data_IF_260763664605
#
_entry.id   IF_260763664605
#
_cell.length_a   1.000
_cell.length_b   1.000
_cell.length_c   1.000
_cell.angle_alpha   90.00
_cell.angle_beta   90.00
_cell.angle_gamma   90.00
#
_symmetry.space_group_name_H-M   'P 1'
#
loop_
_entity.id
_entity.type
_entity.pdbx_description
1 polymer ?
#
# COMPACT_ATOMS: atom_id res chain seq x y z
N UNK A 1 19.56 18.07 -2.22
CA UNK A 1 18.92 17.94 -0.67
C UNK A 1 17.61 17.03 -1.25
N UNK A 2 17.95 15.51 -0.85
CA UNK A 2 16.92 14.57 -1.06
C UNK A 2 15.79 14.67 -0.05
N UNK A 3 14.63 15.28 -0.63
CA UNK A 3 13.44 15.32 -0.31
C UNK A 3 13.05 13.54 -0.39
N UNK A 4 12.78 13.20 1.39
CA UNK A 4 12.77 11.66 1.41
C UNK A 4 10.86 11.84 1.53
N UNK A 5 10.73 11.29 0.36
CA UNK A 5 9.14 11.25 -0.57
C UNK A 5 8.52 9.90 1.11
N UNK A 6 7.50 10.81 2.05
CA UNK A 6 7.08 10.63 2.65
C UNK A 6 5.67 9.52 2.18
N UNK A 7 6.05 8.11 1.76
CA UNK A 7 5.03 7.41 1.07
C UNK A 7 4.02 7.11 2.32
N UNK A 8 2.94 8.01 1.87
CA UNK A 8 1.63 7.74 2.55
C UNK A 8 0.62 6.66 1.82
N UNK A 9 0.02 5.76 2.84
CA UNK A 9 -0.78 4.64 2.18
C UNK A 9 -1.76 4.16 3.14
N UNK A 10 -2.73 4.13 2.13
CA UNK A 10 -4.27 3.25 2.84
C UNK A 10 -4.24 1.91 2.95
N UNK A 11 -4.56 1.16 3.74
CA UNK A 11 -4.69 -0.26 4.01
C UNK A 11 -6.57 -0.69 4.66
N UNK A 12 -6.76 -1.17 3.19
CA UNK A 12 -8.59 -1.24 3.35
C UNK A 12 -8.45 -2.75 3.19
N UNK A 13 -9.42 -3.41 4.54
CA UNK A 13 -9.81 -5.05 4.66
C UNK A 13 -10.30 -5.08 5.95
N UNK A 14 -11.43 -6.11 5.87
CA UNK A 14 -12.23 -6.59 7.13
C UNK A 14 -11.49 -6.18 8.31
N UNK A 15 -12.27 -6.07 9.14
CA UNK A 15 -11.78 -5.28 10.53
C UNK A 15 -11.53 -6.78 11.49
N UNK A 16 -10.71 -6.54 11.77
CA UNK A 16 -9.84 -7.96 12.60
C UNK A 16 -8.21 -7.94 12.87
N UNK A 17 -7.48 -8.97 13.17
CA UNK A 17 -6.09 -8.98 13.17
C UNK A 17 -5.56 -8.83 12.21
N UNK A 18 -5.91 -8.81 10.90
CA UNK A 18 -4.69 -8.63 10.05
C UNK A 18 -4.60 -6.58 9.75
N UNK A 19 -5.96 -5.95 10.09
CA UNK A 19 -5.50 -4.57 9.71
C UNK A 19 -4.93 -4.02 11.29
N UNK A 20 -5.18 -4.85 12.32
CA UNK A 20 -4.38 -4.11 13.72
C UNK A 20 -3.10 -4.29 13.70
N UNK A 21 -2.77 -5.60 13.19
CA UNK A 21 -0.93 -6.41 13.39
C UNK A 21 -0.59 -5.43 11.65
N UNK A 22 -1.35 -5.27 10.65
CA UNK A 22 -0.32 -4.84 9.66
C UNK A 22 0.79 -3.69 9.56
N UNK A 23 0.17 -2.37 10.56
CA UNK A 23 0.65 -1.03 10.39
C UNK A 23 1.88 -1.21 11.47
N UNK A 24 1.69 -2.10 12.67
CA UNK A 24 2.97 -2.30 13.27
C UNK A 24 4.16 -3.16 12.48
N UNK A 25 3.57 -4.09 11.75
CA UNK A 25 4.23 -5.30 10.74
C UNK A 25 4.92 -4.51 10.07
N UNK A 26 4.55 -3.64 9.44
CA UNK A 26 4.85 -2.20 8.16
C UNK A 26 5.91 -1.70 8.87
N UNK A 27 5.87 -0.98 9.88
CA UNK A 27 6.53 0.28 11.19
C UNK A 27 7.65 -0.79 11.05
N UNK A 28 7.40 -2.22 11.86
CA UNK A 28 8.96 -3.18 12.21
C UNK A 28 9.72 -3.01 11.11
N UNK A 29 8.74 -3.64 10.11
CA UNK A 29 9.92 -4.23 9.01
C UNK A 29 10.71 -2.77 8.45
N UNK A 30 10.53 -1.14 8.68
CA UNK A 30 10.70 0.04 8.37
C UNK A 30 12.15 0.18 9.46
N UNK A 31 11.55 -0.61 10.95
CA UNK A 31 13.04 -0.32 11.87
C UNK A 31 14.17 -0.74 11.76
N UNK A 32 14.19 -2.39 11.50
CA UNK A 32 14.68 -3.54 11.19
C UNK A 32 16.38 -3.21 10.59
N UNK A 33 16.49 -2.54 9.75
CA UNK A 33 17.46 -2.84 9.04
C UNK A 33 18.74 -1.43 9.36
N UNK A 34 18.64 -1.17 10.43
CA UNK A 34 19.86 -0.63 10.76
C UNK A 34 20.77 -1.15 11.39
N UNK A 35 20.83 -2.53 11.61
CA UNK A 35 21.93 -3.54 11.94
C UNK A 35 22.88 -4.83 11.01
N UNK A 36 23.94 -4.47 11.11
CA UNK A 36 24.11 -5.50 9.58
C UNK A 36 24.06 -6.83 8.92
N UNK A 37 24.64 -6.92 8.24
CA UNK A 37 25.33 -8.23 7.27
C UNK A 37 24.37 -9.59 6.60
N UNK A 38 24.61 -9.41 5.12
CA UNK A 38 24.07 -10.36 4.29
C UNK A 38 22.77 -11.22 4.51
N UNK A 39 21.76 -10.74 3.55
CA UNK A 39 20.84 -11.30 2.71
C UNK A 39 19.49 -10.95 1.97
N UNK A 40 19.08 -10.45 0.93
CA UNK A 40 17.81 -8.92 0.62
C UNK A 40 18.26 -7.97 1.45
N UNK A 41 17.77 -7.35 0.99
CA UNK A 41 17.14 -5.66 0.97
C UNK A 41 15.48 -5.79 1.67
N UNK A 42 16.01 -6.02 2.88
CA UNK A 42 14.14 -5.19 3.32
C UNK A 42 13.79 -4.16 3.12
N UNK A 43 12.92 -3.67 2.47
CA UNK A 43 12.66 -2.79 2.01
C UNK A 43 12.08 -1.55 3.11
N UNK A 44 13.39 -0.54 3.55
CA UNK A 44 13.10 0.22 4.66
C UNK A 44 12.19 1.30 4.67
N UNK A 45 11.06 1.50 5.27
CA UNK A 45 10.21 2.60 5.25
C UNK A 45 10.46 3.61 6.10
N UNK A 46 11.17 4.40 6.25
CA UNK A 46 11.67 5.19 6.79
C UNK A 46 10.56 6.63 7.11
N UNK A 47 9.81 6.83 6.54
CA UNK A 47 8.89 7.38 6.44
C UNK A 47 7.48 7.01 5.85
N UNK A 48 7.24 5.92 6.28
CA UNK A 48 5.79 5.51 6.29
C UNK A 48 4.63 5.73 6.83
N UNK A 49 3.20 6.48 6.52
CA UNK A 49 2.07 7.17 6.78
C UNK A 49 0.95 6.14 6.29
N UNK A 50 0.52 5.09 7.65
CA UNK A 50 -0.36 4.33 7.33
C UNK A 50 -1.56 4.71 7.88
N UNK A 51 -2.72 4.76 7.23
CA UNK A 51 -4.09 5.14 7.85
C UNK A 51 -4.81 3.39 7.47
N UNK A 52 -5.95 2.86 8.29
CA UNK A 52 -6.33 1.83 7.66
C UNK A 52 -8.49 2.00 7.75
N UNK A 53 -8.83 1.16 7.34
CA UNK A 53 -10.05 1.24 7.00
C UNK A 53 -10.98 -0.03 6.38
N UNK A 54 -12.14 0.04 6.58
CA UNK A 54 -13.15 -1.44 5.83
C UNK A 54 -14.18 -0.80 4.69
N UNK A 55 -14.49 0.52 4.94
CA UNK A 55 -15.78 1.37 4.38
C UNK A 55 -15.04 2.65 3.62
N UNK A 56 -16.26 2.78 2.72
CA UNK A 56 -15.99 4.17 1.82
C UNK A 56 -15.98 5.25 2.78
N UNK A 57 -16.73 5.34 3.83
CA UNK A 57 -16.07 6.52 4.80
C UNK A 57 -15.06 6.13 5.55
N UNK A 58 -14.53 5.57 6.00
CA UNK A 58 -12.98 5.39 5.83
C UNK A 58 -12.02 5.51 5.12
N UNK A 59 -12.46 5.53 4.18
CA UNK A 59 -11.54 6.12 2.72
C UNK A 59 -11.64 7.89 2.36
N UNK A 60 -12.61 8.15 3.04
CA UNK A 60 -12.70 9.60 2.85
C UNK A 60 -12.25 10.48 3.80
N UNK A 61 -12.63 9.94 5.46
CA UNK A 61 -11.79 10.08 6.35
C UNK A 61 -9.92 10.17 6.23
N UNK A 62 -9.67 9.17 6.11
CA UNK A 62 -8.10 8.72 5.80
C UNK A 62 -7.88 9.90 4.91
N UNK A 63 -8.31 10.35 3.54
CA UNK A 63 -8.23 11.47 2.61
C UNK A 63 -8.02 12.93 2.94
N UNK A 64 -8.99 13.18 4.29
CA UNK A 64 -9.33 14.08 4.85
C UNK A 64 -8.07 14.25 5.84
N UNK A 65 -7.83 13.81 6.73
CA UNK A 65 -6.71 13.38 7.09
C UNK A 65 -5.46 13.69 6.65
N UNK A 66 -4.85 13.15 5.96
CA UNK A 66 -3.94 13.23 5.28
C UNK A 66 -3.83 14.66 4.62
N UNK A 67 -5.06 15.14 4.21
CA UNK A 67 -4.99 16.58 3.50
C UNK A 67 -4.87 17.61 4.46
N UNK A 68 -5.15 17.57 5.98
CA UNK A 68 -5.49 18.19 6.90
C UNK A 68 -3.82 18.09 7.18
N UNK A 69 -2.97 16.95 6.97
CA UNK A 69 -1.97 16.65 7.16
C UNK A 69 -0.78 17.51 6.26
N UNK A 70 -1.38 18.03 5.06
CA UNK A 70 -0.43 18.66 4.22
C UNK A 70 -0.02 17.22 3.18
N UNK A 71 -0.08 16.07 3.45
CA UNK A 71 0.08 14.80 2.95
C UNK A 71 -1.23 14.47 1.58
N UNK A 72 -0.63 13.57 0.79
CA UNK A 72 -1.40 13.36 -0.51
C UNK A 72 -1.22 11.43 -0.21
N UNK A 73 -1.98 10.85 -0.27
CA UNK A 73 -2.43 9.07 -0.72
C UNK A 73 -1.79 8.88 -1.36
N UNK A 74 -0.95 8.26 -1.78
CA UNK A 74 -0.11 7.44 -2.98
C UNK A 74 -0.55 6.30 -3.67
N UNK A 75 -0.91 5.41 -2.39
CA UNK A 75 -1.42 3.71 -2.74
C UNK A 75 -2.53 3.56 -1.86
N UNK A 76 -3.43 2.98 -2.22
CA UNK A 76 -4.50 2.38 -1.26
C UNK A 76 -5.04 0.97 -1.72
N UNK A 77 -4.77 0.20 -0.63
CA UNK A 77 -4.54 -1.89 -0.75
C UNK A 77 -5.67 -2.05 -0.09
N UNK A 78 -6.40 -2.53 -1.14
CA UNK A 78 -7.76 -3.22 -0.57
C UNK A 78 -7.72 -4.69 -1.12
N UNK A 79 -7.93 -5.19 0.25
CA UNK A 79 -8.06 -6.52 0.76
C UNK A 79 -9.16 -7.49 0.28
N UNK A 80 -9.21 -8.89 -0.30
CA UNK A 80 -10.42 -9.29 -0.73
C UNK A 80 -11.34 -9.93 -0.10
N UNK A 81 -11.09 -9.38 1.82
CA UNK A 81 -12.32 -10.04 2.98
C UNK A 81 -12.94 -9.25 2.94
N UNK A 82 -13.00 -8.17 1.71
CA UNK A 82 -14.48 -6.81 1.52
C UNK A 82 -15.40 -7.41 0.60
N UNK A 83 -16.28 -7.59 0.16
CA UNK A 83 -17.49 -8.20 -0.43
C UNK A 83 -17.17 -7.10 -2.23
N UNK A 84 -17.73 -7.94 -2.78
CA UNK A 84 -17.26 -7.22 -3.95
C UNK A 84 -17.42 -6.06 -4.47
N UNK A 85 -18.85 -5.82 -4.00
CA UNK A 85 -19.55 -4.43 -4.15
C UNK A 85 -18.67 -3.36 -3.42
N UNK A 86 -18.52 -3.61 -2.17
CA UNK A 86 -17.74 -2.52 -1.06
C UNK A 86 -16.75 -2.36 -1.62
N UNK A 87 -15.62 -3.23 -2.28
CA UNK A 87 -14.48 -3.30 -3.12
C UNK A 87 -14.71 -2.28 -4.17
N UNK A 88 -15.63 -2.34 -4.90
CA UNK A 88 -15.73 -1.17 -6.28
C UNK A 88 -16.16 0.09 -6.01
N UNK A 89 -16.93 0.06 -5.10
CA UNK A 89 -17.30 1.14 -4.22
C UNK A 89 -16.09 2.07 -3.73
N UNK A 90 -15.31 1.21 -3.10
CA UNK A 90 -14.20 2.04 -2.64
C UNK A 90 -12.80 2.15 -3.82
N UNK A 91 -12.87 1.44 -5.00
CA UNK A 91 -11.75 1.78 -5.78
C UNK A 91 -12.07 2.80 -6.48
N UNK A 92 -13.70 2.93 -7.05
CA UNK A 92 -14.76 4.46 -7.63
C UNK A 92 -14.71 5.60 -6.49
N UNK A 93 -14.12 5.85 -5.34
CA UNK A 93 -14.57 6.74 -4.62
C UNK A 93 -12.72 7.30 -4.46
N UNK A 94 -11.63 6.24 -4.40
CA UNK A 94 -10.72 6.50 -3.75
C UNK A 94 -9.91 7.32 -5.51
N UNK A 95 -10.52 6.75 -6.67
CA UNK A 95 -10.22 7.54 -7.67
C UNK A 95 -10.77 8.90 -8.11
N UNK A 96 -12.10 8.98 -7.40
CA UNK A 96 -12.48 10.16 -7.49
C UNK A 96 -12.18 11.02 -6.99
N UNK A 97 -11.57 10.96 -5.79
CA UNK A 97 -10.43 11.79 -4.69
C UNK A 97 -9.05 11.81 -5.21
N UNK A 98 -8.66 11.55 -5.66
CA UNK A 98 -7.66 11.76 -6.08
C UNK A 98 -7.19 10.41 -7.93
N UNK A 99 -6.37 11.73 -8.61
CA UNK A 99 -6.56 11.22 -9.94
C UNK A 99 -4.95 10.56 -9.81
N UNK A 100 -3.99 10.71 -8.82
CA UNK A 100 -2.63 10.76 -8.66
C UNK A 100 -2.27 9.17 -8.19
N UNK A 101 -3.46 8.64 -7.27
CA UNK A 101 -3.51 7.22 -6.29
C UNK A 101 -3.46 6.18 -7.19
N UNK A 102 -2.96 5.19 -6.84
CA UNK A 102 -2.68 4.04 -6.93
C UNK A 102 -3.49 3.37 -6.39
N UNK A 103 -4.32 1.84 -7.01
CA UNK A 103 -5.53 1.63 -6.12
C UNK A 103 -4.78 -0.55 -6.50
N UNK A 104 -4.69 -1.05 -5.40
CA UNK A 104 -4.06 -2.11 -5.36
C UNK A 104 -5.21 -3.32 -4.92
N UNK A 105 -5.64 -4.04 -5.49
CA UNK A 105 -6.05 -4.97 -5.20
C UNK A 105 -5.83 -5.84 -5.10
N UNK A 106 -5.92 -7.12 -3.80
CA UNK A 106 -5.12 -8.33 -3.17
C UNK A 106 -6.34 -9.10 -4.39
N UNK A 107 -5.86 -10.26 -4.47
CA UNK A 107 -6.47 -11.05 -4.69
C UNK A 107 -7.10 -12.14 -3.56
N UNK A 108 -8.13 -13.20 -3.81
CA UNK A 108 -8.99 -13.60 -2.44
C UNK A 108 -8.39 -15.28 -2.17
N UNK A 109 -7.59 -15.91 -3.32
CA UNK A 109 -6.55 -17.25 -3.14
C UNK A 109 -5.85 -16.99 -2.41
N UNK A 110 -5.08 -16.15 -2.01
CA UNK A 110 -3.58 -15.89 -1.19
C UNK A 110 -4.28 -15.88 0.31
N UNK A 111 -5.47 -16.24 0.68
CA UNK A 111 -6.28 -15.63 2.16
C UNK A 111 -5.60 -14.40 3.07
N UNK A 112 -6.22 -14.48 3.90
CA UNK A 112 -6.14 -13.14 4.82
C UNK A 112 -4.40 -12.89 5.30
N UNK A 113 -3.85 -13.70 5.19
CA UNK A 113 -2.19 -13.80 5.68
C UNK A 113 -1.61 -13.73 4.65
N UNK A 114 -1.87 -13.74 3.01
CA UNK A 114 -1.58 -13.00 1.97
C UNK A 114 -1.36 -11.29 1.91
N UNK A 115 -2.14 -10.95 3.16
CA UNK A 115 -2.32 -8.73 2.76
C UNK A 115 -1.13 -8.31 2.70
N UNK A 116 -0.55 -8.68 4.27
CA UNK A 116 1.10 -7.88 4.13
C UNK A 116 2.12 -8.60 3.49
N UNK A 117 2.24 -9.28 2.80
CA UNK A 117 2.82 -9.97 1.86
C UNK A 117 2.58 -9.05 0.83
N UNK A 118 1.39 -9.22 0.54
CA UNK A 118 1.18 -8.49 -0.87
C UNK A 118 1.74 -6.82 -0.50
N UNK A 119 1.81 -6.21 0.47
CA UNK A 119 1.49 -4.83 0.62
C UNK A 119 2.93 -4.47 0.46
N UNK A 120 3.84 -4.91 1.21
CA UNK A 120 5.42 -5.51 1.00
C UNK A 120 6.34 -5.53 -0.05
N UNK A 121 5.70 -6.60 -1.02
CA UNK A 121 5.82 -6.97 -2.27
C UNK A 121 5.74 -5.56 -3.52
N UNK A 122 4.52 -5.19 -3.60
CA UNK A 122 4.68 -3.72 -3.99
C UNK A 122 5.26 -2.45 -3.86
N UNK A 123 5.59 -2.05 -2.25
CA UNK A 123 5.91 -1.39 -2.08
C UNK A 123 7.94 -1.48 -1.90
N UNK A 124 8.18 -2.43 -2.21
CA UNK A 124 9.63 -3.64 -2.46
C UNK A 124 9.75 -3.30 -3.81
N UNK A 125 8.41 -3.59 -5.01
CA UNK A 125 8.92 -3.25 -6.08
C UNK A 125 9.36 -1.78 -6.72
N UNK A 126 8.58 -1.17 -5.78
CA UNK A 126 8.33 0.48 -6.40
C UNK A 126 10.23 1.06 -6.33
N UNK A 127 10.57 0.12 -5.63
CA UNK A 127 12.43 0.60 -5.14
C UNK A 127 13.12 0.63 -6.13
N UNK A 128 12.80 -0.68 -6.42
CA UNK A 128 14.44 -1.75 -7.52
C UNK A 128 13.97 -1.12 -9.04
N UNK A 129 12.97 -0.22 -8.80
CA UNK A 129 13.11 0.53 -10.57
C UNK A 129 13.43 -0.54 -11.67
N UNK A 130 12.67 -1.39 -11.57
CA UNK A 130 12.58 -2.65 -12.46
C UNK A 130 11.70 -1.81 -13.60
N UNK A 131 12.15 -1.22 -14.51
CA UNK A 131 11.68 -1.27 -15.59
C UNK A 131 10.56 -2.35 -16.46
N UNK A 132 9.10 -2.44 -15.95
CA UNK A 132 8.20 -3.45 -16.56
C UNK A 132 8.86 -3.33 -18.06
N UNK A 133 9.53 -4.87 -18.45
CA UNK A 133 10.60 -4.26 -19.37
C UNK A 133 9.80 -3.36 -20.66
N UNK A 134 10.65 -2.60 -21.52
CA UNK A 134 10.18 -2.53 -22.71
C UNK A 134 10.92 -3.79 -23.56
N UNK A 135 9.36 -4.42 -24.11
CA UNK A 135 9.52 -5.35 -24.88
C UNK A 135 9.68 -4.89 -26.36
N UNK A 136 11.19 -4.77 -26.86
CA UNK A 136 11.63 -4.88 -28.16
C UNK A 136 11.24 -6.01 -28.66
N UNK A 137 9.84 -5.80 -29.67
CA UNK A 137 9.25 -6.39 -30.66
C UNK A 137 10.61 -6.89 -31.19
N UNK A 138 10.60 -8.07 -31.51
CA UNK A 138 11.50 -8.12 -33.16
C UNK A 138 11.09 -7.94 -34.55
N UNK A 139 11.59 -7.02 -35.46
CA UNK A 139 11.10 -7.14 -36.30
C UNK A 139 11.42 -8.22 -37.45
N UNK A 140 10.63 -8.73 -37.77
CA UNK A 140 10.16 -9.89 -38.93
C UNK A 140 10.73 -9.07 -39.49
#
# INVERSE_FOLDING_TARGET
MSTLEVSTILLLARKGSVLEQAPSQLLQAASAASDESFSSPSPTYPDLRVYTGSSVADVRSAFDQASAEAHAIQHVFVGAGLELENRLEIVREVITLSASVCVHLKDATSGPHGFVPFVKAVLGGMRDGRQLGSTSVPAR
#
